data_IF_544938343301
#
_entry.id   IF_544938343301
#
_cell.length_a   1.000
_cell.length_b   1.000
_cell.length_c   1.000
_cell.angle_alpha   90.00
_cell.angle_beta   90.00
_cell.angle_gamma   90.00
#
_symmetry.space_group_name_H-M   'P 1'
#
loop_
_entity.id
_entity.type
_entity.pdbx_description
1 polymer ?
#
# COMPACT_ATOMS: atom_id res chain seq x y z
N UNK A 1 -78.86 30.72 35.03
CA UNK A 1 -77.73 30.56 35.10
C UNK A 1 -76.99 29.90 34.04
N UNK A 2 -76.52 30.87 33.12
CA UNK A 2 -75.93 30.05 32.13
C UNK A 2 -74.78 29.11 32.08
N UNK A 3 -75.08 27.68 31.84
CA UNK A 3 -73.70 26.59 32.08
C UNK A 3 -73.01 26.74 30.98
N UNK A 4 -71.70 26.98 31.56
CA UNK A 4 -70.40 27.25 30.48
C UNK A 4 -69.93 25.50 30.30
N UNK A 5 -69.88 25.29 29.01
CA UNK A 5 -69.19 24.16 28.94
C UNK A 5 -67.90 24.73 28.32
N UNK A 6 -66.70 24.43 29.14
CA UNK A 6 -65.71 24.59 28.79
C UNK A 6 -65.36 23.37 27.52
N UNK A 7 -64.56 23.82 26.26
CA UNK A 7 -64.10 23.03 25.43
C UNK A 7 -62.22 23.30 25.62
N UNK A 8 -61.66 22.46 26.07
CA UNK A 8 -60.33 22.33 25.84
C UNK A 8 -59.65 22.26 24.08
N UNK A 9 -58.38 22.72 24.15
CA UNK A 9 -58.24 22.16 22.42
C UNK A 9 -56.79 22.35 22.97
N UNK A 10 -56.10 20.69 22.61
CA UNK A 10 -55.28 20.00 22.80
C UNK A 10 -54.61 20.41 21.38
N UNK A 11 -53.10 19.65 21.25
CA UNK A 11 -52.41 19.91 20.24
C UNK A 11 -52.79 18.77 19.08
N UNK A 12 -53.52 17.46 19.95
CA UNK A 12 -54.08 16.35 18.90
C UNK A 12 -55.43 16.49 18.49
N UNK A 13 -56.58 17.63 19.03
CA UNK A 13 -58.02 18.00 18.77
C UNK A 13 -58.70 18.57 20.41
N UNK A 14 -59.71 19.25 19.48
CA UNK A 14 -60.56 19.52 21.03
C UNK A 14 -61.24 18.54 21.56
N UNK A 15 -61.35 18.41 23.35
CA UNK A 15 -61.60 18.14 24.00
C UNK A 15 -62.89 18.27 25.13
N UNK A 16 -63.48 17.95 25.26
CA UNK A 16 -64.47 18.62 26.75
C UNK A 16 -64.06 18.30 28.09
N UNK A 17 -64.94 18.79 29.18
CA UNK A 17 -64.72 18.79 30.29
C UNK A 17 -65.25 17.24 30.16
N UNK A 18 -66.56 16.98 29.72
CA UNK A 18 -67.21 15.98 29.56
C UNK A 18 -66.52 14.51 28.93
N UNK A 19 -66.24 14.84 28.30
CA UNK A 19 -65.23 13.52 27.80
C UNK A 19 -64.25 13.12 28.72
N UNK A 20 -63.62 13.91 29.29
CA UNK A 20 -62.48 13.40 30.29
C UNK A 20 -63.14 12.84 31.84
N UNK A 21 -64.36 13.62 32.35
CA UNK A 21 -65.37 12.91 32.99
C UNK A 21 -65.72 11.24 32.85
N UNK A 22 -66.27 11.18 31.55
CA UNK A 22 -66.30 9.67 31.57
C UNK A 22 -65.40 8.36 30.88
N UNK A 23 -64.19 9.39 30.62
CA UNK A 23 -62.98 8.21 30.64
C UNK A 23 -62.41 8.12 31.92
N UNK A 24 -62.54 9.24 33.11
CA UNK A 24 -62.42 8.97 34.49
C UNK A 24 -63.72 8.05 35.03
N UNK A 25 -64.93 7.39 34.64
CA UNK A 25 -65.77 6.99 34.63
C UNK A 25 -65.65 5.29 34.08
N UNK A 26 -64.81 5.41 33.15
CA UNK A 26 -64.45 4.10 32.34
C UNK A 26 -65.34 4.25 31.47
N UNK A 27 -66.47 4.96 30.53
CA UNK A 27 -67.57 5.03 29.68
C UNK A 27 -66.61 5.09 28.63
N UNK A 28 -65.64 5.89 28.21
CA UNK A 28 -65.43 6.36 27.25
C UNK A 28 -63.51 5.81 27.19
N UNK A 29 -63.17 5.17 26.35
CA UNK A 29 -61.44 4.63 26.24
C UNK A 29 -60.48 6.11 26.53
N UNK A 30 -59.15 5.52 27.18
CA UNK A 30 -58.32 6.29 27.25
C UNK A 30 -57.73 6.83 26.00
N UNK A 31 -57.24 7.90 26.03
CA UNK A 31 -56.29 8.60 25.17
C UNK A 31 -55.23 8.44 24.45
N UNK A 32 -54.64 8.47 22.86
CA UNK A 32 -53.35 7.68 22.62
C UNK A 32 -52.88 8.38 23.50
N UNK A 33 -51.54 8.17 23.32
CA UNK A 33 -50.07 8.70 24.16
C UNK A 33 -49.96 9.81 23.20
N UNK A 34 -49.39 10.89 24.09
CA UNK A 34 -48.93 11.89 22.54
C UNK A 34 -48.16 11.46 21.93
N UNK A 35 -47.50 11.91 20.16
CA UNK A 35 -47.02 11.66 19.56
C UNK A 35 -45.80 12.13 20.00
N UNK A 36 -44.29 12.02 20.74
CA UNK A 36 -43.19 12.41 20.42
C UNK A 36 -42.39 12.13 19.24
N UNK A 37 -41.85 12.79 18.41
CA UNK A 37 -40.67 12.69 17.43
C UNK A 37 -39.32 11.92 18.31
N UNK A 38 -38.68 11.45 17.88
CA UNK A 38 -37.25 10.99 18.46
C UNK A 38 -36.92 12.64 18.39
N UNK A 39 -35.61 12.56 19.35
CA UNK A 39 -35.02 14.01 19.40
C UNK A 39 -33.93 13.60 18.58
N UNK A 40 -34.04 15.08 17.47
CA UNK A 40 -32.99 15.20 16.50
C UNK A 40 -31.73 14.68 16.64
N UNK A 41 -31.59 13.70 16.47
CA UNK A 41 -29.62 13.12 15.78
C UNK A 41 -29.46 13.75 14.46
N UNK A 42 -28.26 14.88 14.83
CA UNK A 42 -27.56 15.12 13.35
C UNK A 42 -26.94 13.94 12.59
N UNK A 43 -27.31 14.36 11.12
CA UNK A 43 -26.01 12.70 10.72
C UNK A 43 -24.94 13.23 10.89
N UNK A 44 -23.80 11.84 11.26
CA UNK A 44 -22.25 11.82 11.42
C UNK A 44 -21.79 12.25 10.35
N UNK A 45 -21.11 13.63 10.67
CA UNK A 45 -19.99 14.15 9.57
C UNK A 45 -18.97 13.83 9.36
N UNK A 46 -18.78 12.98 7.82
CA UNK A 46 -17.66 12.42 7.82
C UNK A 46 -15.99 12.51 8.18
N UNK A 47 -15.91 14.25 8.46
CA UNK A 47 -15.03 14.77 9.15
C UNK A 47 -14.62 14.63 10.34
N UNK A 48 -16.05 14.17 10.91
CA UNK A 48 -16.10 14.24 12.52
C UNK A 48 -15.54 12.63 12.98
N UNK A 49 -15.25 12.09 12.12
CA UNK A 49 -15.08 10.24 12.20
C UNK A 49 -13.24 10.40 13.36
N UNK A 50 -13.36 9.20 14.14
CA UNK A 50 -11.94 9.03 14.98
C UNK A 50 -11.09 8.91 14.03
N UNK A 51 -9.80 9.79 13.69
CA UNK A 51 -8.83 9.76 12.65
C UNK A 51 -7.86 8.60 13.69
N UNK A 52 -8.49 7.02 13.49
CA UNK A 52 -7.29 6.14 14.24
C UNK A 52 -5.99 5.50 13.04
N UNK A 53 -6.10 4.70 13.87
CA UNK A 53 -4.94 3.88 12.79
C UNK A 53 -5.01 3.54 11.46
N UNK A 54 -5.62 2.67 11.64
CA UNK A 54 -6.74 2.38 9.85
C UNK A 54 -6.82 3.48 9.05
N UNK A 55 -7.31 4.58 9.37
CA UNK A 55 -7.48 5.75 8.52
C UNK A 55 -5.75 6.92 8.23
N UNK A 56 -5.31 6.47 8.98
CA UNK A 56 -3.70 6.73 8.62
C UNK A 56 -3.22 5.67 7.98
N UNK A 57 -3.07 4.51 8.08
CA UNK A 57 -2.75 3.37 7.27
C UNK A 57 -3.57 3.65 5.34
N UNK A 58 -5.14 4.13 5.05
CA UNK A 58 -5.71 4.39 3.64
C UNK A 58 -5.21 5.45 3.42
N UNK A 59 -4.36 6.39 3.87
CA UNK A 59 -3.37 8.03 3.04
C UNK A 59 -2.19 7.83 2.82
N UNK A 60 -2.42 8.79 1.33
CA UNK A 60 -0.97 8.70 0.59
C UNK A 60 0.04 9.74 1.31
N UNK A 61 1.17 9.63 1.05
CA UNK A 61 2.01 10.62 1.41
C UNK A 61 1.99 11.87 1.75
N UNK A 62 1.36 12.23 0.27
CA UNK A 62 0.94 13.82 0.01
C UNK A 62 -0.04 14.19 1.27
N UNK A 63 -0.91 13.13 1.29
CA UNK A 63 -2.09 13.78 2.02
C UNK A 63 -2.10 13.61 3.33
N UNK A 64 -1.06 12.66 3.88
CA UNK A 64 -0.49 12.70 4.50
C UNK A 64 0.17 14.07 5.52
N UNK A 65 0.75 14.46 4.48
CA UNK A 65 1.88 15.91 4.60
C UNK A 65 1.05 17.22 4.97
N UNK A 66 0.06 17.00 4.07
CA UNK A 66 -0.97 17.91 4.66
C UNK A 66 -2.37 18.03 5.63
N UNK A 67 -1.85 16.88 6.14
CA UNK A 67 -2.73 16.97 7.12
C UNK A 67 -2.18 17.00 8.56
N UNK A 68 -0.73 17.26 8.91
CA UNK A 68 0.05 17.55 9.88
C UNK A 68 -0.14 18.56 10.82
N UNK A 69 -0.89 19.68 10.49
CA UNK A 69 -1.45 20.17 11.75
C UNK A 69 -2.86 20.03 12.13
N UNK A 70 -3.42 18.89 11.69
CA UNK A 70 -4.84 18.62 12.03
C UNK A 70 -4.74 17.33 13.28
N UNK A 71 -3.44 16.97 13.36
CA UNK A 71 -3.12 16.05 13.98
C UNK A 71 -2.59 15.78 15.33
N UNK A 72 -1.91 17.37 15.43
CA UNK A 72 -1.15 17.69 16.63
C UNK A 72 -1.52 17.52 18.13
N UNK A 73 -3.38 17.28 18.22
CA UNK A 73 -4.16 17.00 19.16
C UNK A 73 -4.04 15.49 19.51
N UNK A 74 -3.07 14.79 19.02
CA UNK A 74 -2.62 13.35 19.80
C UNK A 74 -1.58 12.89 19.38
N UNK A 75 -0.11 13.28 20.53
CA UNK A 75 1.22 12.68 20.21
C UNK A 75 1.01 11.23 20.19
N UNK A 76 0.33 10.64 19.79
CA UNK A 76 0.09 9.51 19.74
C UNK A 76 0.06 8.67 17.93
N UNK A 77 -1.13 9.48 17.49
CA UNK A 77 -0.98 10.08 16.42
C UNK A 77 0.09 10.61 15.56
N UNK A 78 0.60 11.23 15.96
CA UNK A 78 1.78 12.48 15.18
C UNK A 78 2.88 11.14 15.34
N UNK A 79 3.48 10.32 16.58
CA UNK A 79 4.68 9.08 16.00
C UNK A 79 4.03 7.85 15.24
N UNK A 80 2.93 7.49 15.57
CA UNK A 80 2.24 7.07 14.39
C UNK A 80 2.81 7.00 12.78
N UNK A 81 1.75 8.07 13.06
CA UNK A 81 2.64 8.75 11.22
C UNK A 81 3.85 9.08 11.32
N UNK A 82 4.41 9.71 12.12
CA UNK A 82 6.30 9.75 11.42
C UNK A 82 6.97 8.62 11.06
N UNK A 83 6.21 7.63 12.08
CA UNK A 83 6.73 6.08 11.79
C UNK A 83 6.55 6.14 10.56
N UNK A 84 5.02 5.80 10.31
CA UNK A 84 4.67 5.67 8.95
C UNK A 84 5.16 6.03 7.29
N UNK A 85 5.25 7.64 7.46
CA UNK A 85 5.84 8.00 6.75
C UNK A 85 7.25 7.70 6.38
N UNK A 86 8.12 7.41 7.62
CA UNK A 86 9.45 7.11 7.64
C UNK A 86 9.51 5.55 6.42
N UNK A 87 8.64 4.63 6.75
CA UNK A 87 8.48 3.61 6.84
C UNK A 87 8.08 3.97 4.79
N UNK A 88 6.95 4.66 4.88
CA UNK A 88 6.66 4.81 2.83
C UNK A 88 8.12 5.20 2.54
N UNK A 89 8.55 6.38 2.97
CA UNK A 89 9.89 6.94 2.23
C UNK A 89 11.25 6.08 2.02
N UNK A 90 11.50 5.05 3.36
CA UNK A 90 12.32 4.12 2.94
C UNK A 90 11.95 3.08 2.35
N UNK A 91 10.86 2.96 1.96
CA UNK A 91 10.21 1.61 0.42
C UNK A 91 10.75 2.68 -0.69
N UNK A 92 10.05 3.63 -0.89
CA UNK A 92 10.23 4.62 -1.99
C UNK A 92 12.36 4.52 -2.16
N UNK A 93 12.79 4.84 -0.96
CA UNK A 93 14.27 4.76 -1.59
C UNK A 93 14.84 3.65 -1.88
N UNK A 94 13.99 2.12 -1.49
CA UNK A 94 14.26 0.80 -1.71
C UNK A 94 14.41 0.93 -3.42
N UNK A 95 13.01 1.41 -3.83
CA UNK A 95 12.56 1.19 -5.43
C UNK A 95 13.13 1.74 -6.13
N UNK A 96 14.51 1.94 -6.54
CA UNK A 96 15.36 2.85 -7.27
C UNK A 96 15.48 2.67 -8.38
N UNK A 97 15.35 1.10 -8.42
CA UNK A 97 15.92 0.12 -9.89
C UNK A 97 14.81 0.08 -10.50
N UNK A 98 14.46 -0.59 -11.87
CA UNK A 98 13.26 -1.04 -12.67
C UNK A 98 13.94 -1.30 -14.31
N UNK A 99 15.05 -1.19 -14.72
CA UNK A 99 15.30 -1.63 -15.95
C UNK A 99 16.78 -2.50 -15.58
N UNK A 100 17.43 -3.39 -17.00
CA UNK A 100 18.45 -3.69 -16.92
C UNK A 100 19.87 -2.64 -17.20
N UNK A 101 20.90 -1.99 -16.72
CA UNK A 101 21.72 -1.31 -16.99
C UNK A 101 23.52 -1.75 -17.47
N UNK A 102 23.27 -1.19 -18.39
CA UNK A 102 24.22 -1.42 -18.85
C UNK A 102 26.07 -1.23 -18.39
N UNK A 103 27.07 -1.84 -18.04
CA UNK A 103 27.99 -1.33 -17.30
C UNK A 103 29.45 -1.56 -18.35
N UNK A 104 30.43 -0.87 -17.82
CA UNK A 104 31.77 -1.34 -18.56
C UNK A 104 32.46 -1.82 -17.37
N UNK A 105 33.70 -2.68 -17.71
CA UNK A 105 34.56 -3.23 -16.58
C UNK A 105 35.06 -2.61 -15.95
N UNK A 106 35.26 -0.69 -15.91
CA UNK A 106 35.53 -0.23 -15.11
C UNK A 106 34.64 0.63 -14.03
N UNK A 107 33.11 0.39 -14.35
CA UNK A 107 32.46 0.88 -13.49
C UNK A 107 32.24 -0.58 -12.77
N UNK A 108 32.26 -1.64 -12.93
CA UNK A 108 31.88 -2.90 -12.09
C UNK A 108 32.30 -2.96 -10.66
N UNK A 109 33.61 -2.77 -10.15
CA UNK A 109 33.70 -1.69 -8.84
C UNK A 109 32.68 -1.62 -8.25
N UNK A 110 32.56 0.15 -8.94
CA UNK A 110 31.48 1.27 -8.61
C UNK A 110 30.11 0.52 -8.09
N UNK A 111 29.51 -0.16 -9.08
CA UNK A 111 28.42 -0.63 -9.49
C UNK A 111 27.82 -1.50 -8.70
N UNK A 112 28.81 -2.43 -8.30
CA UNK A 112 28.63 -4.13 -8.05
C UNK A 112 29.53 -4.29 -6.91
N UNK A 113 30.90 -4.45 -6.92
CA UNK A 113 31.59 -4.28 -5.48
C UNK A 113 30.87 -2.97 -4.18
N UNK A 114 31.02 -2.03 -4.89
CA UNK A 114 30.91 -0.93 -4.05
C UNK A 114 29.00 -0.77 -3.77
N UNK A 115 28.18 -1.73 -4.26
CA UNK A 115 26.98 -1.59 -3.92
C UNK A 115 26.58 -0.87 -2.27
N UNK A 116 25.56 0.01 -2.30
CA UNK A 116 24.92 -0.50 -0.64
C UNK A 116 24.59 -1.83 -0.42
N UNK A 117 24.75 -1.79 1.28
CA UNK A 117 24.47 -2.92 1.94
C UNK A 117 22.94 -3.27 1.75
N UNK A 118 22.57 -2.67 1.44
CA UNK A 118 20.49 -3.13 1.36
C UNK A 118 20.29 -3.38 0.37
N UNK A 119 21.19 -3.53 -1.25
CA UNK A 119 21.09 -3.35 -2.43
C UNK A 119 21.45 -5.03 -2.63
N UNK A 120 20.90 -5.93 -3.34
CA UNK A 120 20.77 -7.18 -4.25
C UNK A 120 21.63 -6.35 -5.47
N UNK A 121 23.00 -7.17 -5.65
CA UNK A 121 22.79 -6.25 -7.13
C UNK A 121 22.87 -7.99 -8.13
N UNK A 122 22.31 -7.74 -9.33
CA UNK A 122 22.54 -9.21 -10.26
C UNK A 122 22.72 -8.43 -11.61
N UNK A 123 24.23 -9.45 -12.00
CA UNK A 123 25.05 -9.21 -13.08
C UNK A 123 25.10 -10.14 -14.13
N UNK A 124 24.30 -9.94 -15.11
CA UNK A 124 24.45 -10.83 -16.22
C UNK A 124 25.70 -10.71 -16.42
N UNK A 125 27.11 -11.88 -17.06
CA UNK A 125 27.75 -11.65 -18.05
C UNK A 125 27.01 -11.97 -19.61
N UNK A 126 27.43 -11.55 -20.61
CA UNK A 126 26.76 -11.62 -22.15
C UNK A 126 27.79 -11.61 -23.13
N UNK A 127 27.52 -11.81 -24.25
CA UNK A 127 27.81 -12.06 -25.24
C UNK A 127 27.34 -11.82 -26.58
N UNK A 128 27.45 -10.89 -27.64
CA UNK A 128 26.67 -10.93 -28.71
C UNK A 128 26.69 -12.16 -29.62
N UNK A 129 25.83 -12.22 -30.25
CA UNK A 129 25.89 -13.77 -31.09
C UNK A 129 25.10 -14.89 -30.45
N UNK A 130 25.09 -15.04 -29.04
CA UNK A 130 24.47 -16.17 -28.34
C UNK A 130 22.95 -16.01 -27.97
N UNK A 131 22.25 -16.79 -28.52
CA UNK A 131 20.46 -16.69 -28.46
C UNK A 131 20.37 -17.22 -27.03
N UNK A 132 21.80 -18.10 -26.06
CA UNK A 132 21.32 -18.09 -24.51
C UNK A 132 20.99 -16.74 -23.76
N UNK A 133 21.89 -15.95 -23.68
CA UNK A 133 22.06 -14.78 -23.51
C UNK A 133 21.22 -14.08 -23.84
N UNK A 134 20.24 -13.80 -25.04
CA UNK A 134 19.33 -13.28 -25.15
C UNK A 134 18.03 -13.09 -25.05
N UNK A 135 17.96 -15.22 -24.53
CA UNK A 135 17.02 -15.26 -23.23
C UNK A 135 16.34 -14.88 -21.92
N UNK A 136 17.94 -14.49 -21.50
CA UNK A 136 18.35 -14.67 -19.78
C UNK A 136 17.67 -13.53 -19.98
N UNK A 137 18.31 -12.52 -20.45
CA UNK A 137 18.25 -10.86 -20.79
C UNK A 137 16.95 -10.66 -20.70
N UNK A 138 15.85 -11.01 -21.57
CA UNK A 138 14.97 -10.85 -21.99
C UNK A 138 14.07 -10.86 -20.38
N UNK A 139 14.33 -12.03 -19.49
CA UNK A 139 13.67 -12.74 -18.17
C UNK A 139 13.94 -11.29 -17.16
N UNK A 140 15.48 -11.31 -17.18
CA UNK A 140 16.07 -10.11 -16.58
C UNK A 140 15.75 -8.70 -16.45
N UNK A 141 14.87 -8.56 -17.81
CA UNK A 141 14.17 -6.97 -18.00
C UNK A 141 13.14 -7.42 -17.30
N UNK A 142 12.24 -8.23 -17.71
CA UNK A 142 10.97 -8.25 -17.08
C UNK A 142 10.84 -8.61 -15.31
N UNK A 143 11.84 -9.31 -14.97
CA UNK A 143 12.42 -9.17 -13.40
C UNK A 143 12.22 -7.72 -12.98
N UNK A 144 13.51 -6.81 -13.35
CA UNK A 144 13.85 -6.06 -13.06
C UNK A 144 12.58 -4.26 -13.07
N UNK A 145 11.56 -4.93 -13.62
CA UNK A 145 10.80 -4.08 -13.30
C UNK A 145 9.71 -4.60 -12.46
N UNK A 146 9.79 -5.80 -11.91
CA UNK A 146 8.69 -6.23 -10.80
C UNK A 146 9.53 -6.15 -9.49
N UNK A 147 11.06 -6.22 -9.75
CA UNK A 147 11.70 -6.02 -8.28
C UNK A 147 12.53 -4.41 -8.57
N UNK A 148 11.69 -3.37 -8.34
CA UNK A 148 12.87 -2.20 -8.33
C UNK A 148 14.00 -2.01 -7.61
N UNK A 149 13.47 -2.97 -5.92
CA UNK A 149 14.70 -3.07 -4.97
C UNK A 149 16.08 -3.56 -5.24
N UNK A 150 16.12 -4.20 -6.41
CA UNK A 150 17.43 -5.00 -6.85
C UNK A 150 17.67 -4.66 -8.20
N UNK A 151 19.54 -4.52 -7.99
CA UNK A 151 20.40 -3.67 -9.02
C UNK A 151 20.28 -4.39 -10.33
N UNK A 152 19.56 -4.57 -11.36
CA UNK A 152 20.25 -5.88 -12.32
C UNK A 152 21.06 -4.94 -13.44
N UNK A 153 22.09 -5.66 -13.97
CA UNK A 153 23.27 -5.24 -14.87
C UNK A 153 23.90 -5.81 -15.63
N UNK A 154 23.82 -5.55 -16.90
CA UNK A 154 24.79 -6.37 -17.84
C UNK A 154 25.98 -5.82 -18.39
N UNK A 155 27.22 -6.71 -18.28
CA UNK A 155 28.39 -6.43 -18.69
C UNK A 155 28.32 -7.90 -19.95
N UNK A 156 29.71 -6.94 -20.97
CA UNK A 156 30.23 -7.79 -21.78
C UNK A 156 31.67 -8.85 -21.23
N UNK A 157 31.11 -10.31 -21.18
CA UNK A 157 31.67 -11.46 -20.76
C UNK A 157 33.25 -10.89 -20.65
N UNK A 158 34.05 -10.20 -21.48
CA UNK A 158 35.49 -10.49 -21.91
C UNK A 158 35.96 -8.87 -21.19
N UNK A 159 35.41 -7.88 -21.07
CA UNK A 159 35.07 -6.60 -20.42
C UNK A 159 35.26 -6.88 -18.86
N UNK A 160 34.23 -8.04 -18.35
CA UNK A 160 34.47 -8.29 -17.11
C UNK A 160 35.56 -8.81 -16.56
N UNK A 161 35.90 -10.17 -16.90
CA UNK A 161 37.07 -11.17 -16.89
C UNK A 161 37.39 -11.47 -18.29
N UNK A 162 38.96 -11.10 -18.90
CA UNK A 162 39.38 -11.42 -20.02
C UNK A 162 39.86 -12.66 -20.23
N UNK A 163 39.71 -13.03 -21.44
CA UNK A 163 39.57 -14.51 -22.28
C UNK A 163 37.90 -15.43 -21.54
N UNK A 164 37.25 -15.06 -21.46
CA UNK A 164 36.06 -15.80 -20.39
C UNK A 164 35.74 -16.64 -21.51
N UNK A 165 35.24 -17.75 -20.79
CA UNK A 165 35.14 -19.24 -22.08
C UNK A 165 33.57 -19.19 -22.30
N UNK A 166 33.22 -18.53 -24.06
CA UNK A 166 31.78 -18.65 -24.69
C UNK A 166 30.84 -19.68 -23.79
N UNK A 167 31.57 -20.98 -23.89
CA UNK A 167 30.34 -22.27 -23.04
C UNK A 167 30.08 -21.88 -22.00
N UNK A 168 30.70 -20.82 -21.35
CA UNK A 168 30.12 -20.70 -20.00
C UNK A 168 29.28 -18.86 -20.22
N UNK A 169 28.50 -18.78 -21.34
CA UNK A 169 28.19 -17.88 -21.07
C UNK A 169 26.21 -18.26 -21.37
N UNK A 170 24.80 -17.65 -21.05
CA UNK A 170 25.31 -16.62 -20.29
C UNK A 170 25.68 -17.31 -19.42
N UNK A 171 26.23 -16.18 -18.04
CA UNK A 171 26.48 -16.41 -16.44
C UNK A 171 26.00 -15.40 -15.41
N UNK A 172 25.57 -15.79 -14.24
CA UNK A 172 24.41 -14.57 -13.92
C UNK A 172 25.14 -14.77 -12.37
N UNK A 173 25.58 -13.85 -12.04
CA UNK A 173 26.44 -13.61 -10.60
C UNK A 173 25.18 -12.73 -9.49
N UNK A 174 25.70 -13.27 -8.75
CA UNK A 174 24.47 -12.43 -7.50
C UNK A 174 25.38 -11.68 -6.50
N UNK A 175 25.54 -10.47 -6.07
CA UNK A 175 26.18 -10.01 -5.30
C UNK A 175 25.02 -9.12 -4.01
N UNK A 176 25.88 -9.65 -3.15
CA UNK A 176 25.06 -8.77 -2.10
C UNK A 176 26.14 -8.45 -0.69
N UNK A 177 26.44 -7.17 -0.23
CA UNK A 177 27.16 -6.55 0.62
C UNK A 177 28.61 -7.00 0.22
N UNK A 178 28.86 -6.89 -0.93
CA UNK A 178 29.98 -7.00 -1.67
C UNK A 178 30.94 -8.51 -1.57
N UNK A 179 29.90 -9.03 -1.35
CA UNK A 179 30.20 -10.25 -1.70
C UNK A 179 29.19 -11.39 -2.74
N UNK A 180 30.03 -11.94 -3.54
CA UNK A 180 29.07 -13.02 -3.94
C UNK A 180 28.56 -14.03 -3.21
N UNK A 181 27.55 -14.10 -3.52
CA UNK A 181 26.17 -15.20 -2.92
C UNK A 181 25.68 -15.93 -3.84
N UNK A 182 25.98 -16.02 -5.21
CA UNK A 182 25.45 -16.76 -5.94
C UNK A 182 26.12 -17.01 -7.12
N UNK A 183 26.39 -17.87 -7.98
CA UNK A 183 26.84 -17.73 -9.48
C UNK A 183 26.29 -19.38 -10.00
N UNK A 184 25.86 -18.42 -11.60
CA UNK A 184 24.86 -19.62 -12.27
C UNK A 184 25.15 -19.22 -13.70
N UNK A 185 26.07 -20.63 -13.58
CA UNK A 185 26.55 -20.72 -15.55
C UNK A 185 25.85 -21.41 -16.36
N UNK A 186 25.64 -20.68 -17.31
CA UNK A 186 24.56 -21.16 -18.59
C UNK A 186 23.29 -21.58 -17.81
N UNK A 187 22.42 -21.63 -18.59
CA UNK A 187 20.64 -21.83 -19.08
C UNK A 187 20.37 -22.61 -17.98
N UNK A 188 21.54 -24.11 -17.28
CA UNK A 188 20.86 -25.20 -16.71
C UNK A 188 20.21 -25.01 -15.61
N UNK A 189 20.99 -23.93 -14.93
CA UNK A 189 20.44 -23.87 -13.62
C UNK A 189 18.62 -23.31 -14.05
N UNK A 190 18.21 -22.51 -14.60
CA UNK A 190 17.23 -22.26 -14.66
C UNK A 190 15.66 -22.48 -15.59
N UNK A 191 15.73 -24.32 -15.55
CA UNK A 191 14.74 -24.83 -15.75
C UNK A 191 14.90 -24.95 -17.72
N UNK A 192 14.14 -26.14 -18.13
CA UNK A 192 14.33 -26.56 -19.46
C UNK A 192 13.54 -25.38 -20.59
N UNK A 193 12.97 -24.29 -20.28
CA UNK A 193 12.29 -22.99 -20.54
C UNK A 193 12.42 -21.39 -20.23
N UNK A 194 13.19 -21.77 -19.48
CA UNK A 194 13.94 -20.02 -18.64
C UNK A 194 13.00 -18.98 -18.86
N UNK A 195 11.78 -19.43 -18.13
CA UNK A 195 10.90 -18.46 -17.69
C UNK A 195 11.11 -17.26 -16.89
N UNK A 196 11.11 -16.39 -16.80
CA UNK A 196 10.81 -15.00 -15.55
C UNK A 196 10.85 -15.49 -14.58
N UNK A 197 9.74 -16.12 -14.73
CA UNK A 197 9.19 -16.64 -12.66
C UNK A 197 10.30 -17.73 -12.38
N UNK A 198 10.37 -18.84 -13.34
CA UNK A 198 11.99 -19.90 -13.49
C UNK A 198 12.97 -19.44 -12.88
N UNK A 199 13.77 -17.96 -13.67
CA UNK A 199 14.47 -17.41 -13.17
C UNK A 199 14.66 -16.44 -11.59
N UNK A 200 13.23 -15.99 -11.40
CA UNK A 200 12.68 -15.56 -9.97
C UNK A 200 13.03 -16.61 -8.99
N UNK A 201 12.74 -17.61 -9.05
CA UNK A 201 12.57 -18.95 -8.22
C UNK A 201 14.01 -19.20 -7.93
N UNK A 202 14.79 -19.02 -8.91
CA UNK A 202 16.36 -19.17 -8.72
C UNK A 202 17.22 -18.27 -7.85
N UNK A 203 16.58 -17.17 -8.40
CA UNK A 203 17.37 -15.96 -7.51
C UNK A 203 16.91 -15.59 -5.85
#
# INVERSE_FOLDING_TARGET
MADYHFIYKDVEGASTQWDDIQRKLGNLPPKPPPFKPDPFEPAPDSDSAPKDKSWIDEKTEEELEDLEDDLDDDRFLEEYRKKRLAEMREAVKISKYGSVIPISGSDFVREVSQAPQDVWVVVILYKEGFPECGLLLRCLEELAVKYPATKFVKIISTDCIPNYPDRNLPTLLVYNNGAVKANYVGLHSFGRRCTPEGVALVL
#
